data_IF_269252849384
#
_entry.id   IF_269252849384
#
_cell.length_a   1.000
_cell.length_b   1.000
_cell.length_c   1.000
_cell.angle_alpha   90.00
_cell.angle_beta   90.00
_cell.angle_gamma   90.00
#
_symmetry.space_group_name_H-M   'P 1'
#
loop_
_entity.id
_entity.type
_entity.pdbx_description
1 polymer ?
#
# COMPACT_ATOMS: atom_id res chain seq x y z
N UNK A 1 20.97 4.05 -1.84
CA UNK A 1 20.38 2.79 -2.37
C UNK A 1 19.55 2.87 -3.82
N UNK A 2 19.72 2.09 -4.75
CA UNK A 2 18.36 1.51 -5.84
C UNK A 2 17.44 1.10 -5.56
N UNK A 3 16.01 1.09 -6.07
CA UNK A 3 14.73 0.62 -5.36
C UNK A 3 14.49 -0.85 -5.85
N UNK A 4 14.46 -1.54 -5.08
CA UNK A 4 14.07 -2.98 -5.60
C UNK A 4 12.54 -3.36 -6.47
N UNK A 5 13.32 -3.98 -7.27
CA UNK A 5 11.90 -4.56 -8.30
C UNK A 5 11.87 -5.96 -8.56
N UNK A 6 10.95 -6.62 -8.94
CA UNK A 6 10.44 -8.06 -9.31
C UNK A 6 9.43 -7.85 -10.88
N UNK A 7 9.40 -8.80 -11.46
CA UNK A 7 8.76 -8.87 -12.81
C UNK A 7 7.14 -10.08 -11.80
N UNK A 8 6.27 -9.74 -12.18
CA UNK A 8 5.06 -10.19 -11.65
C UNK A 8 3.64 -10.33 -12.67
N UNK A 9 3.21 -11.41 -12.41
CA UNK A 9 2.24 -11.51 -13.91
C UNK A 9 0.78 -10.93 -13.44
N UNK A 10 1.09 -10.02 -14.76
CA UNK A 10 -0.24 -9.77 -15.26
C UNK A 10 -1.30 -10.34 -14.73
N UNK A 11 -2.42 -10.00 -13.96
CA UNK A 11 -4.02 -10.09 -14.14
C UNK A 11 -4.42 -9.78 -14.79
N UNK A 12 -5.24 -11.71 -16.11
CA UNK A 12 -6.00 -11.17 -16.85
C UNK A 12 -7.13 -11.05 -16.96
N UNK A 13 -8.44 -10.35 -17.18
CA UNK A 13 -9.26 -10.15 -17.48
C UNK A 13 -9.86 -11.72 -17.66
N UNK A 14 -11.20 -11.81 -17.22
CA UNK A 14 -11.95 -13.41 -17.55
C UNK A 14 -12.36 -13.60 -18.77
N UNK A 15 -12.17 -12.24 -19.82
CA UNK A 15 -12.99 -12.61 -21.07
C UNK A 15 -12.13 -12.63 -22.27
N UNK A 16 -10.43 -11.88 -22.06
CA UNK A 16 -10.12 -11.63 -23.23
C UNK A 16 -8.43 -12.59 -23.27
N UNK A 17 -8.33 -13.40 -24.37
CA UNK A 17 -7.55 -14.29 -24.57
C UNK A 17 -6.20 -13.60 -25.30
N UNK A 18 -5.54 -12.50 -24.26
CA UNK A 18 -4.60 -11.97 -24.34
C UNK A 18 -3.57 -12.94 -23.47
N UNK A 19 -2.59 -12.67 -24.35
CA UNK A 19 -0.87 -13.31 -24.29
C UNK A 19 -0.74 -12.95 -22.64
N UNK A 20 -0.12 -13.92 -21.98
CA UNK A 20 0.36 -13.26 -20.40
C UNK A 20 1.23 -12.67 -20.56
N UNK A 21 1.36 -11.38 -19.82
CA UNK A 21 2.31 -10.42 -19.72
C UNK A 21 2.99 -10.64 -18.41
N UNK A 22 4.03 -9.61 -18.34
CA UNK A 22 4.76 -9.33 -16.84
C UNK A 22 4.82 -8.21 -16.74
N UNK A 23 4.61 -7.47 -15.10
CA UNK A 23 4.58 -6.30 -15.25
C UNK A 23 5.59 -6.20 -13.83
N UNK A 24 6.79 -5.62 -13.55
CA UNK A 24 7.22 -4.46 -12.99
C UNK A 24 7.16 -3.91 -11.61
N UNK A 25 6.94 -5.11 -10.28
CA UNK A 25 6.53 -3.97 -9.29
C UNK A 25 7.58 -4.18 -8.38
N UNK A 26 7.48 -2.96 -7.39
CA UNK A 26 8.40 -2.35 -6.71
C UNK A 26 8.51 -3.87 -5.56
N UNK A 27 9.48 -4.03 -4.97
CA UNK A 27 9.74 -4.70 -3.72
C UNK A 27 10.27 -4.27 -2.55
N UNK A 28 8.93 -3.86 -1.58
CA UNK A 28 9.51 -3.20 -0.17
C UNK A 28 10.50 -4.04 0.77
N UNK A 29 11.23 -3.43 1.11
CA UNK A 29 12.30 -4.37 2.12
C UNK A 29 11.57 -4.65 3.29
N UNK A 30 10.72 -3.27 3.87
CA UNK A 30 10.36 -3.04 5.69
C UNK A 30 9.85 -1.77 5.09
N UNK A 31 8.68 -1.66 5.92
CA UNK A 31 8.03 -1.04 6.64
C UNK A 31 8.07 -0.27 7.59
N UNK A 32 8.30 1.16 7.48
CA UNK A 32 9.20 1.90 8.49
C UNK A 32 8.47 2.22 9.82
N UNK A 33 8.45 2.31 10.45
CA UNK A 33 7.55 2.68 11.68
C UNK A 33 7.90 4.41 12.51
N UNK A 34 6.80 5.17 12.87
CA UNK A 34 7.68 6.20 13.76
C UNK A 34 8.47 5.89 14.65
N UNK A 35 8.87 4.77 15.27
CA UNK A 35 10.10 4.43 16.36
C UNK A 35 11.38 4.60 15.30
N UNK A 36 11.04 4.07 13.90
CA UNK A 36 12.55 4.33 12.94
C UNK A 36 13.01 5.93 12.77
N UNK A 37 11.75 6.30 12.28
CA UNK A 37 11.80 7.97 12.06
C UNK A 37 12.00 8.75 13.10
N UNK A 38 11.91 8.51 14.42
CA UNK A 38 12.24 9.22 15.32
C UNK A 38 13.54 8.93 15.85
N UNK A 39 14.25 7.90 15.86
CA UNK A 39 15.50 7.23 15.93
C UNK A 39 16.62 7.88 14.62
N UNK A 40 15.83 8.20 13.29
CA UNK A 40 17.03 8.72 12.24
C UNK A 40 16.87 10.87 12.82
N UNK A 41 15.48 10.91 13.29
CA UNK A 41 15.40 12.59 13.76
C UNK A 41 16.57 12.85 14.65
N UNK A 42 16.39 12.23 15.92
CA UNK A 42 17.24 12.25 17.20
C UNK A 42 18.51 12.76 16.30
N UNK A 43 19.32 11.81 15.53
CA UNK A 43 20.39 11.88 14.91
C UNK A 43 20.66 13.13 14.13
N UNK A 44 19.94 13.57 13.40
CA UNK A 44 19.82 15.23 12.44
C UNK A 44 19.18 16.42 13.39
N UNK A 45 18.89 16.45 14.28
CA UNK A 45 18.28 17.82 14.80
C UNK A 45 18.58 17.24 16.52
N UNK A 46 18.40 18.41 17.58
CA UNK A 46 18.76 18.14 18.85
C UNK A 46 17.81 17.95 19.62
N UNK A 47 16.67 17.23 19.08
CA UNK A 47 15.51 16.57 19.70
C UNK A 47 16.05 14.89 20.20
N UNK A 48 15.12 14.63 21.37
CA UNK A 48 15.49 13.03 21.78
C UNK A 48 14.84 12.36 21.17
N UNK A 49 14.49 11.32 21.12
CA UNK A 49 14.38 10.16 20.62
C UNK A 49 12.19 10.01 21.53
N UNK A 50 11.81 10.35 22.32
CA UNK A 50 11.35 10.16 22.48
C UNK A 50 10.43 11.61 22.69
N UNK A 51 11.08 12.74 22.92
CA UNK A 51 10.29 14.08 22.40
C UNK A 51 9.49 14.03 20.86
N UNK A 52 10.68 13.18 19.80
CA UNK A 52 10.62 13.10 18.36
C UNK A 52 8.71 12.30 18.20
N UNK A 53 9.17 11.20 19.28
CA UNK A 53 7.46 10.37 19.37
C UNK A 53 6.58 11.19 19.59
N UNK A 54 6.28 11.82 20.65
CA UNK A 54 5.60 12.78 21.24
C UNK A 54 4.71 13.79 19.92
N UNK A 55 5.83 14.34 19.57
CA UNK A 55 5.55 15.09 17.91
C UNK A 55 4.79 14.79 17.10
N UNK A 56 5.31 13.28 16.79
CA UNK A 56 4.47 12.75 15.98
C UNK A 56 3.54 11.63 15.75
N UNK A 57 3.14 11.88 17.42
CA UNK A 57 1.64 11.37 17.87
C UNK A 57 0.88 12.55 17.85
N UNK A 58 0.84 13.23 18.18
CA UNK A 58 0.21 15.02 18.40
C UNK A 58 -0.02 15.28 16.79
N UNK A 59 1.22 15.08 16.13
CA UNK A 59 0.60 15.75 14.38
C UNK A 59 -0.14 14.75 14.14
N UNK A 60 -0.32 13.08 14.08
CA UNK A 60 -1.10 12.14 14.08
C UNK A 60 -2.54 12.34 14.39
N UNK A 61 -3.06 13.29 15.45
CA UNK A 61 -3.91 13.70 16.29
C UNK A 61 -4.47 14.82 15.31
N UNK A 62 -3.50 15.99 15.54
CA UNK A 62 -4.32 17.25 14.95
C UNK A 62 -4.72 16.90 13.68
N UNK A 63 -3.64 16.10 12.46
CA UNK A 63 -4.53 15.65 11.24
C UNK A 63 -5.63 14.80 10.94
N UNK A 64 -5.61 13.91 11.68
CA UNK A 64 -7.06 12.92 11.96
C UNK A 64 -8.35 14.59 12.34
N UNK A 65 -8.37 15.34 13.15
CA UNK A 65 -9.21 16.40 13.42
C UNK A 65 -9.18 17.21 12.34
N UNK A 66 -8.55 17.47 11.85
CA UNK A 66 -8.72 18.81 10.87
C UNK A 66 -9.03 18.09 9.35
N UNK A 67 -8.59 17.02 8.90
CA UNK A 67 -9.06 15.94 7.65
C UNK A 67 -10.74 15.57 8.36
N UNK A 68 -11.26 15.77 9.75
CA UNK A 68 -12.68 15.35 10.48
C UNK A 68 -13.32 16.48 10.05
N UNK A 69 -12.92 17.97 10.55
CA UNK A 69 -13.46 19.11 10.20
C UNK A 69 -13.60 19.43 8.52
N UNK A 70 -13.06 18.91 7.65
CA UNK A 70 -13.20 18.80 6.02
C UNK A 70 -12.37 19.81 5.77
N UNK A 71 -11.10 20.11 6.47
CA UNK A 71 -9.88 20.73 6.02
C UNK A 71 -9.00 19.45 4.77
N UNK A 72 -7.97 20.10 4.19
CA UNK A 72 -6.98 19.60 3.67
C UNK A 72 -5.68 20.10 4.31
N UNK A 73 -4.88 18.70 4.99
CA UNK A 73 -3.77 18.83 5.66
C UNK A 73 -2.36 19.35 4.82
N UNK A 74 -2.09 20.41 4.05
CA UNK A 74 -0.64 20.34 3.44
C UNK A 74 0.23 20.04 4.14
N UNK A 75 1.64 18.96 4.25
CA UNK A 75 2.52 19.05 4.48
C UNK A 75 3.57 19.15 3.40
N UNK A 76 4.23 20.00 3.31
CA UNK A 76 5.19 20.70 3.00
C UNK A 76 6.43 19.99 2.54
N UNK A 77 6.89 19.78 1.07
CA UNK A 77 7.62 18.80 0.40
C UNK A 77 7.26 17.70 0.55
N UNK A 78 6.01 17.35 1.36
CA UNK A 78 5.16 15.95 1.06
C UNK A 78 4.11 16.04 0.18
N UNK A 79 2.96 16.61 0.70
CA UNK A 79 1.95 16.83 -0.41
C UNK A 79 1.10 17.43 0.54
N UNK A 80 -0.54 16.44 -0.21
CA UNK A 80 -1.79 17.20 0.55
C UNK A 80 -2.77 15.95 0.67
N UNK A 81 -3.35 15.92 1.83
CA UNK A 81 -4.40 14.86 2.24
C UNK A 81 -5.74 15.67 2.32
N UNK A 82 -6.25 14.71 2.12
CA UNK A 82 -8.14 15.40 2.18
C UNK A 82 -9.08 14.52 2.19
N UNK A 83 -10.25 14.59 2.77
CA UNK A 83 -11.34 12.88 2.71
C UNK A 83 -11.99 13.27 1.39
N UNK A 84 -12.21 11.71 1.11
CA UNK A 84 -13.79 11.94 -0.07
C UNK A 84 -14.66 11.29 0.34
N UNK A 85 -15.83 11.55 -0.11
CA UNK A 85 -16.80 11.00 -0.09
C UNK A 85 -17.14 10.02 -1.14
N UNK A 86 -18.22 9.24 -0.96
CA UNK A 86 -19.05 8.19 -1.44
C UNK A 86 -20.01 8.46 -1.43
N UNK A 87 -21.13 8.70 -2.41
CA UNK A 87 -22.29 8.46 -3.08
C UNK A 87 -22.94 7.42 -4.13
N UNK A 88 -23.67 6.83 -4.01
CA UNK A 88 -24.74 6.03 -5.09
C UNK A 88 -24.69 7.15 -6.53
N UNK A 89 -24.63 7.11 -8.16
CA UNK A 89 -24.86 7.69 -8.75
C UNK A 89 -26.56 7.57 -8.57
N UNK A 90 -26.81 8.64 -8.87
CA UNK A 90 -28.23 9.10 -9.43
C UNK A 90 -28.60 10.33 -10.31
N UNK A 91 -29.82 10.29 -11.04
CA UNK A 91 -30.44 11.04 -12.36
C UNK A 91 -30.11 12.28 -11.49
N UNK A 92 -30.90 12.83 -10.58
CA UNK A 92 -31.18 14.18 -10.28
C UNK A 92 -30.19 14.46 -9.07
N UNK A 93 -29.60 15.80 -8.85
CA UNK A 93 -29.26 16.59 -7.64
C UNK A 93 -29.96 16.53 -6.48
N UNK A 94 -31.43 16.73 -6.82
CA UNK A 94 -32.80 16.24 -5.69
C UNK A 94 -32.48 15.02 -5.39
N UNK A 95 -32.10 13.98 -5.81
CA UNK A 95 -32.31 12.64 -5.29
C UNK A 95 -31.09 11.61 -4.19
N UNK A 96 -29.85 12.51 -4.36
CA UNK A 96 -29.18 13.12 -3.65
C UNK A 96 -29.22 13.07 -1.53
N UNK A 97 -29.57 12.01 -0.68
CA UNK A 97 -29.86 12.63 0.38
C UNK A 97 -28.59 12.42 0.93
N UNK A 98 -28.40 13.46 2.77
CA UNK A 98 -27.03 13.48 3.34
C UNK A 98 -27.10 12.08 3.53
N UNK A 99 -27.88 11.08 4.13
CA UNK A 99 -27.36 9.98 4.50
C UNK A 99 -26.90 8.69 3.53
N UNK A 100 -26.89 9.50 2.28
CA UNK A 100 -26.37 8.38 0.86
C UNK A 100 -24.94 8.78 1.06
N UNK A 101 -24.76 9.60 1.71
CA UNK A 101 -23.25 10.16 1.90
C UNK A 101 -22.25 9.20 2.50
N UNK A 102 -20.94 8.51 2.10
CA UNK A 102 -20.62 7.72 3.19
C UNK A 102 -19.10 8.42 3.05
N UNK A 103 -18.33 8.03 4.28
CA UNK A 103 -16.67 8.06 3.70
C UNK A 103 -16.23 7.23 3.04
N UNK A 104 -15.71 7.95 1.95
CA UNK A 104 -14.48 7.30 0.59
C UNK A 104 -13.45 6.89 1.20
N UNK A 105 -12.74 7.16 1.76
CA UNK A 105 -11.39 7.17 1.95
C UNK A 105 -10.46 8.67 2.32
N UNK A 106 -9.30 8.36 2.62
CA UNK A 106 -8.31 9.81 2.43
C UNK A 106 -7.74 9.48 1.09
N UNK A 107 -7.35 11.06 0.20
CA UNK A 107 -6.78 10.91 -1.16
C UNK A 107 -6.00 11.76 -0.63
N UNK A 108 -4.44 11.24 -0.92
CA UNK A 108 -3.01 12.12 -1.12
C UNK A 108 -2.75 12.40 -2.46
N UNK A 109 -2.76 13.52 -2.72
CA UNK A 109 -1.83 14.36 -4.01
C UNK A 109 -0.12 14.52 -3.29
N UNK A 110 0.95 13.89 -4.16
CA UNK A 110 1.93 14.42 -3.85
C UNK A 110 2.18 15.37 -4.16
N UNK A 111 3.15 16.56 -3.45
CA UNK A 111 3.70 18.02 -3.80
C UNK A 111 4.82 17.30 -5.53
N UNK A 112 4.75 18.33 -6.09
CA UNK A 112 5.21 18.36 -7.52
C UNK A 112 7.22 18.19 -6.79
N UNK A 113 7.49 19.03 -6.18
CA UNK A 113 8.97 18.96 -5.65
C UNK A 113 9.31 17.73 -5.08
N UNK A 114 8.77 17.06 -4.68
CA UNK A 114 8.69 15.53 -3.99
C UNK A 114 9.31 14.60 -5.24
N UNK A 115 7.80 14.92 -6.10
CA UNK A 115 7.76 14.11 -7.47
C UNK A 115 9.20 13.79 -8.45
N UNK A 116 9.76 15.38 -8.22
CA UNK A 116 10.70 16.25 -9.04
C UNK A 116 11.88 15.27 -8.44
N UNK A 117 12.20 15.26 -6.93
CA UNK A 117 13.09 14.52 -6.52
C UNK A 117 13.51 13.16 -6.66
N UNK A 118 12.21 11.97 -6.78
CA UNK A 118 12.31 11.24 -6.85
C UNK A 118 12.22 10.91 -8.14
N UNK A 119 12.23 11.40 -9.44
CA UNK A 119 11.76 11.14 -10.57
C UNK A 119 13.27 10.79 -10.91
N UNK A 120 14.74 11.10 -10.39
CA UNK A 120 15.78 10.12 -10.70
C UNK A 120 16.22 9.11 -9.90
N UNK A 121 15.20 8.29 -8.97
CA UNK A 121 15.22 7.03 -8.25
C UNK A 121 15.54 6.31 -8.91
N UNK A 122 16.64 5.23 -9.07
CA UNK A 122 17.22 4.48 -9.82
C UNK A 122 17.19 3.00 -9.65
N UNK A 123 16.50 2.17 -10.38
CA UNK A 123 16.03 0.72 -10.43
C UNK A 123 16.97 -0.62 -10.36
N UNK A 124 16.59 -1.37 -9.34
CA UNK A 124 17.67 -2.78 -9.28
C UNK A 124 16.36 -3.74 -9.53
N UNK A 125 16.68 -4.75 -10.35
CA UNK A 125 16.25 -5.78 -10.12
C UNK A 125 16.79 -6.90 -9.23
N UNK A 126 15.81 -7.52 -8.60
CA UNK A 126 16.40 -8.75 -7.34
C UNK A 126 15.28 -9.66 -7.70
N UNK A 127 16.02 -11.19 -7.51
CA UNK A 127 14.98 -12.15 -7.46
C UNK A 127 14.39 -12.13 -6.41
N UNK A 128 12.81 -12.02 -6.03
CA UNK A 128 11.86 -11.92 -4.60
C UNK A 128 11.66 -13.65 -4.52
N UNK A 129 12.58 -14.31 -3.45
CA UNK A 129 12.32 -15.54 -2.88
C UNK A 129 11.13 -15.91 -2.35
N UNK A 130 10.18 -15.05 -2.46
CA UNK A 130 8.20 -15.32 -2.13
C UNK A 130 7.67 -15.10 -3.30
N UNK A 131 7.75 -15.17 -4.35
CA UNK A 131 7.40 -15.97 -5.95
C UNK A 131 7.62 -17.37 -5.46
N UNK A 132 5.95 -17.96 -5.60
CA UNK A 132 6.03 -19.32 -4.96
C UNK A 132 6.82 -20.06 -6.77
N UNK A 133 7.93 -20.46 -6.32
CA UNK A 133 8.66 -21.24 -7.01
C UNK A 133 6.99 -21.75 -9.02
N UNK A 134 8.01 -21.37 -9.71
CA UNK A 134 7.46 -22.32 -10.63
C UNK A 134 7.02 -23.98 -10.87
N UNK A 135 6.02 -24.10 -9.82
CA UNK A 135 6.12 -25.52 -9.42
C UNK A 135 4.94 -25.66 -10.59
N UNK A 136 5.10 -26.49 -11.17
CA UNK A 136 4.13 -27.24 -12.16
C UNK A 136 3.32 -27.55 -11.59
N UNK A 137 1.61 -27.21 -12.14
CA UNK A 137 0.65 -28.49 -11.46
C UNK A 137 0.58 -29.71 -11.48
N UNK A 138 1.27 -30.14 -12.00
CA UNK A 138 1.77 -31.75 -11.54
C UNK A 138 2.92 -32.14 -10.57
N UNK A 139 3.49 -30.80 -10.32
CA UNK A 139 4.68 -30.99 -9.16
C UNK A 139 3.61 -30.99 -7.92
N UNK A 140 2.77 -30.04 -7.89
CA UNK A 140 1.64 -29.59 -7.07
C UNK A 140 1.19 -30.55 -6.34
N UNK A 141 0.16 -30.80 -7.45
CA UNK A 141 -0.82 -32.27 -7.34
C UNK A 141 0.52 -33.77 -6.41
N UNK A 142 1.63 -33.85 -7.11
CA UNK A 142 2.79 -34.31 -6.40
C UNK A 142 3.10 -34.76 -4.89
N UNK A 143 3.21 -33.35 -4.34
CA UNK A 143 3.46 -33.21 -3.30
C UNK A 143 1.99 -32.87 -2.44
N UNK A 144 1.12 -32.62 -2.88
CA UNK A 144 -0.27 -32.51 -2.26
C UNK A 144 -0.39 -34.05 -2.07
N UNK A 145 -0.70 -34.74 -3.21
CA UNK A 145 -1.36 -36.33 -2.99
C UNK A 145 0.26 -36.96 -1.78
N UNK A 146 0.99 -36.59 -1.84
CA UNK A 146 2.37 -37.18 -0.84
C UNK A 146 1.94 -36.93 0.62
N UNK A 147 1.52 -35.64 0.83
CA UNK A 147 1.13 -34.72 2.06
C UNK A 147 -0.32 -35.68 3.10
N UNK A 148 -1.46 -35.63 1.69
CA UNK A 148 -2.31 -35.96 2.29
C UNK A 148 -2.40 -37.73 2.32
N UNK A 149 -1.25 -38.59 1.84
CA UNK A 149 -1.10 -39.87 2.48
C UNK A 149 -0.81 -40.05 3.66
N UNK A 150 0.28 -38.68 4.35
CA UNK A 150 0.38 -38.52 5.62
C UNK A 150 -0.14 -38.43 6.62
N UNK A 151 -0.94 -37.46 5.92
CA UNK A 151 -2.36 -36.88 6.95
C UNK A 151 -3.90 -36.84 6.53
N UNK A 152 -4.31 -38.21 6.21
CA UNK A 152 -5.42 -38.89 5.84
C UNK A 152 -6.60 -38.20 6.64
N UNK A 153 -6.48 -37.26 7.55
CA UNK A 153 -7.51 -36.84 7.99
C UNK A 153 -7.81 -35.35 8.07
N UNK A 154 -6.88 -34.80 7.18
CA UNK A 154 -7.27 -32.94 6.74
C UNK A 154 -8.00 -33.19 5.96
N UNK A 155 -9.32 -33.34 6.12
CA UNK A 155 -10.72 -32.69 5.09
C UNK A 155 -10.69 -30.94 4.98
N UNK A 156 -10.73 -30.69 3.50
CA UNK A 156 -11.30 -29.56 3.52
C UNK A 156 -12.63 -29.10 3.90
N UNK A 157 -13.48 -28.28 5.00
CA UNK A 157 -14.40 -27.79 5.15
C UNK A 157 -14.59 -27.08 4.17
N UNK A 158 -15.67 -27.04 3.34
CA UNK A 158 -16.43 -25.99 2.70
C UNK A 158 -16.84 -24.63 2.61
#
# INVERSE_FOLDING_TARGET
>A
MPVKYDFFLTPQPKDKQQKVGYHARTVVDRTLTNKDIAAELSKRCTINKAEAMAVMDEMAEIFRQKVEEGHAVKLEGIGTFHISAKSPSVRSKKEVRAESIKFGGVVFRPEQKLLRKLSGTKFQKVMYSQTSADVSDIEIDGILTEYFKDHPYITTKD
#
